data_IF_757682662718
#
_entry.id   IF_757682662718
#
_cell.length_a   1.000
_cell.length_b   1.000
_cell.length_c   1.000
_cell.angle_alpha   90.00
_cell.angle_beta   90.00
_cell.angle_gamma   90.00
#
_symmetry.space_group_name_H-M   'P 1'
#
loop_
_entity.id
_entity.type
_entity.pdbx_description
1 polymer ?
#
# COMPACT_ATOMS: atom_id res chain seq x y z
N UNK A 1 -21.14 -2.15 15.59
CA UNK A 1 -20.15 -2.26 15.24
C UNK A 1 -19.33 -1.68 14.50
N UNK A 2 -18.90 -0.75 14.39
CA UNK A 2 -18.15 -0.23 12.95
C UNK A 2 -17.16 -1.02 12.27
N UNK A 3 -17.58 -0.98 11.19
CA UNK A 3 -16.73 -1.86 10.18
C UNK A 3 -15.21 -1.75 10.35
N UNK A 4 -15.15 -0.31 10.22
CA UNK A 4 -13.39 -0.32 10.46
C UNK A 4 -12.42 -0.81 11.06
N UNK A 5 -12.98 -0.74 12.73
CA UNK A 5 -13.06 -0.94 13.64
C UNK A 5 -12.84 -2.89 13.46
N UNK A 6 -13.55 -3.59 12.74
CA UNK A 6 -13.95 -4.86 12.82
C UNK A 6 -12.46 -5.13 11.59
N UNK A 7 -12.06 -4.51 10.25
CA UNK A 7 -11.19 -4.38 9.67
C UNK A 7 -9.65 -4.37 10.20
N UNK A 8 -9.53 -3.39 11.10
CA UNK A 8 -8.04 -2.81 11.57
C UNK A 8 -8.14 -3.80 12.18
N UNK A 9 -8.80 -4.80 13.40
CA UNK A 9 -8.67 -6.25 14.10
C UNK A 9 -8.29 -6.88 13.57
N UNK A 10 -8.72 -7.05 12.20
CA UNK A 10 -8.45 -8.40 11.50
C UNK A 10 -7.23 -8.16 10.89
N UNK A 11 -6.48 -7.15 10.74
CA UNK A 11 -4.77 -6.83 10.13
C UNK A 11 -3.75 -7.69 11.07
N UNK A 12 -2.86 -7.80 10.58
CA UNK A 12 -1.97 -8.28 11.34
C UNK A 12 -1.00 -7.23 12.21
N UNK A 13 -0.70 -7.56 13.01
CA UNK A 13 -0.35 -6.30 13.80
C UNK A 13 1.27 -5.33 13.01
N UNK A 14 1.66 -5.65 12.49
CA UNK A 14 2.74 -5.48 11.44
C UNK A 14 1.82 -4.61 10.61
N UNK A 15 0.67 -5.16 9.64
CA UNK A 15 -0.23 -4.30 8.75
C UNK A 15 -0.70 -2.85 9.15
N UNK A 16 -0.75 -3.11 10.64
CA UNK A 16 -1.59 -1.97 11.63
C UNK A 16 -0.55 -1.21 11.53
N UNK A 17 0.66 -1.58 12.15
CA UNK A 17 1.76 -0.27 12.44
C UNK A 17 1.90 0.28 11.05
N UNK A 18 2.37 -0.64 9.94
CA UNK A 18 2.52 0.28 8.61
C UNK A 18 1.32 1.01 8.07
N UNK A 19 0.63 0.66 8.34
CA UNK A 19 -1.02 1.68 7.67
C UNK A 19 -0.64 2.61 8.58
N UNK A 20 -0.80 2.75 10.25
CA UNK A 20 -0.64 3.98 11.11
C UNK A 20 0.83 4.32 10.64
N UNK A 21 1.76 4.25 10.66
CA UNK A 21 2.65 4.94 10.19
C UNK A 21 2.32 5.75 9.18
N UNK A 22 2.20 5.35 7.81
CA UNK A 22 1.78 6.20 6.87
C UNK A 22 1.02 6.87 6.85
N UNK A 23 -0.02 6.83 7.72
CA UNK A 23 -1.08 7.93 7.76
C UNK A 23 -0.66 9.24 8.30
N UNK A 24 0.28 8.44 9.82
CA UNK A 24 0.84 9.66 10.11
C UNK A 24 1.89 10.67 9.36
N UNK A 25 2.01 9.86 8.26
CA UNK A 25 3.46 10.51 7.57
C UNK A 25 2.52 11.50 6.86
N UNK A 26 1.29 11.18 6.38
CA UNK A 26 1.03 12.59 5.50
C UNK A 26 0.21 13.31 5.65
N UNK A 27 0.92 14.83 5.48
CA UNK A 27 0.71 15.77 6.24
C UNK A 27 -0.99 16.06 6.14
N UNK A 28 -1.63 16.72 7.46
CA UNK A 28 -2.66 16.66 7.79
C UNK A 28 -3.33 17.73 6.49
N UNK A 29 -3.14 18.25 5.70
CA UNK A 29 -3.46 19.17 5.06
C UNK A 29 -3.51 18.92 3.35
N UNK A 30 -2.91 16.81 3.62
CA UNK A 30 -3.07 16.15 1.76
C UNK A 30 -3.90 15.12 2.15
N UNK A 31 -4.23 15.08 3.62
CA UNK A 31 -5.21 14.05 3.94
C UNK A 31 -6.55 14.48 3.07
N UNK A 32 -7.51 14.94 3.34
CA UNK A 32 -8.27 15.28 2.36
C UNK A 32 -9.86 13.94 2.67
N UNK A 33 -10.07 13.24 3.70
CA UNK A 33 -10.69 12.04 3.68
C UNK A 33 -9.96 10.95 3.62
N UNK A 34 -9.09 10.78 3.78
CA UNK A 34 -8.49 10.00 3.25
C UNK A 34 -8.09 9.10 4.87
N UNK A 35 -8.50 7.34 4.53
CA UNK A 35 -8.73 6.67 5.90
C UNK A 35 -7.61 5.74 5.90
N UNK A 36 -8.00 5.52 7.32
CA UNK A 36 -6.31 4.32 6.89
C UNK A 36 -6.93 3.40 6.18
N UNK A 37 -8.28 2.46 6.21
CA UNK A 37 -8.71 1.97 5.20
C UNK A 37 -8.47 1.88 3.36
N UNK A 38 -8.06 3.26 3.25
CA UNK A 38 -7.92 3.76 1.87
C UNK A 38 -6.96 3.45 1.62
N UNK A 39 -5.47 3.55 2.82
CA UNK A 39 -3.80 3.50 2.52
C UNK A 39 -3.91 1.70 2.77
N UNK A 40 -4.72 0.73 2.74
CA UNK A 40 -4.91 -0.46 3.03
C UNK A 40 -5.29 -1.37 1.20
N UNK A 41 -6.05 -0.41 0.78
CA UNK A 41 -6.62 -0.40 0.07
C UNK A 41 -5.55 0.22 -1.31
N UNK A 42 -4.77 0.39 -0.90
CA UNK A 42 -4.24 1.12 -2.02
C UNK A 42 -2.79 0.41 -1.73
N UNK A 43 -2.04 -0.01 -0.94
CA UNK A 43 -1.07 -0.99 -0.78
C UNK A 43 -1.08 -2.62 -1.37
N UNK A 44 -2.85 -2.69 -1.21
CA UNK A 44 -3.49 -4.25 -2.04
C UNK A 44 -3.13 -4.14 -3.41
N UNK A 45 -3.65 -3.19 -3.58
CA UNK A 45 -3.82 -2.78 -5.45
C UNK A 45 -2.21 -2.64 -6.11
N UNK A 46 -1.15 -1.93 -5.13
CA UNK A 46 -0.03 -2.04 -5.63
C UNK A 46 0.92 -3.65 -6.18
N UNK A 47 0.15 -4.48 -4.76
CA UNK A 47 0.65 -5.85 -4.72
C UNK A 47 0.20 -6.39 -5.62
N UNK A 48 -1.21 -5.94 -5.80
CA UNK A 48 -2.24 -7.34 -6.92
C UNK A 48 -1.52 -6.46 -8.52
N UNK A 49 -1.20 -5.59 -8.85
CA UNK A 49 -0.78 -4.44 -9.85
C UNK A 49 0.71 -5.87 -10.04
N UNK A 50 1.97 -5.94 -9.34
CA UNK A 50 2.77 -6.50 -9.01
C UNK A 50 3.02 -7.93 -9.59
N UNK A 51 2.04 -8.38 -8.77
CA UNK A 51 1.60 -10.15 -8.83
C UNK A 51 0.92 -10.17 -10.77
N UNK A 52 0.18 -9.20 -11.40
CA UNK A 52 -0.24 -9.23 -12.74
C UNK A 52 0.99 -9.38 -13.36
N UNK A 53 1.87 -8.39 -13.10
CA UNK A 53 3.54 -8.35 -13.85
C UNK A 53 3.70 -9.66 -13.97
N UNK A 54 3.58 -10.56 -12.61
CA UNK A 54 4.38 -11.48 -12.71
C UNK A 54 6.16 -11.31 -11.81
N UNK A 55 6.21 -10.21 -11.00
CA UNK A 55 7.01 -9.34 -10.12
C UNK A 55 6.84 -9.63 -8.45
N UNK A 56 5.75 -10.57 -8.28
CA UNK A 56 5.58 -10.79 -7.08
C UNK A 56 4.71 -12.10 -6.97
N UNK A 57 5.11 -12.86 -5.69
CA UNK A 57 4.01 -14.14 -6.30
C UNK A 57 4.65 -14.79 -4.57
N UNK A 58 3.50 -15.34 -4.64
CA UNK A 58 3.62 -16.47 -2.89
C UNK A 58 4.19 -17.70 -2.92
N UNK A 59 5.11 -18.18 -2.18
CA UNK A 59 5.71 -18.78 -2.07
C UNK A 59 5.18 -20.26 -1.66
N UNK A 60 4.76 -21.07 -2.50
CA UNK A 60 3.95 -22.52 -1.89
C UNK A 60 4.17 -23.44 -0.88
N UNK A 61 5.58 -23.23 -0.36
CA UNK A 61 6.22 -23.98 0.70
C UNK A 61 5.94 -23.07 1.96
N UNK A 62 6.35 -21.67 2.31
CA UNK A 62 6.30 -20.94 2.92
C UNK A 62 5.05 -20.02 2.94
N UNK A 63 4.50 -19.54 2.07
CA UNK A 63 3.41 -18.61 2.44
C UNK A 63 3.46 -16.93 2.37
N UNK A 64 5.39 -16.61 1.85
CA UNK A 64 5.47 -15.93 2.44
C UNK A 64 5.52 -15.27 0.81
N UNK A 65 5.12 -13.84 0.60
CA UNK A 65 5.21 -13.15 -1.32
C UNK A 65 7.10 -12.93 -0.72
N UNK A 66 6.91 -13.26 -2.38
CA UNK A 66 8.19 -13.19 -2.98
C UNK A 66 8.24 -12.08 -4.18
N UNK A 67 9.50 -10.96 -4.05
CA UNK A 67 9.50 -10.12 -5.10
C UNK A 67 10.33 -10.81 -6.19
N UNK A 68 10.09 -10.42 -7.46
CA UNK A 68 10.89 -11.17 -8.67
C UNK A 68 11.81 -9.65 -9.39
N UNK A 69 12.97 -10.28 -9.92
CA UNK A 69 13.41 -9.49 -10.49
C UNK A 69 12.52 -9.10 -11.99
N UNK A 70 12.56 -7.37 -11.84
CA UNK A 70 11.70 -6.94 -13.32
C UNK A 70 11.97 -5.52 -12.83
N UNK A 71 11.31 -4.70 -13.97
CA UNK A 71 11.61 -3.39 -14.35
C UNK A 71 9.74 -2.95 -13.57
N UNK A 72 9.55 -2.31 -12.83
CA UNK A 72 8.06 -1.47 -12.31
C UNK A 72 7.87 -0.12 -13.36
N UNK A 73 6.56 -0.46 -14.12
CA UNK A 73 6.35 0.87 -14.58
C UNK A 73 5.69 1.78 -13.46
N UNK A 74 6.32 2.61 -12.77
CA UNK A 74 5.48 3.34 -12.03
C UNK A 74 4.40 4.04 -11.96
N UNK A 75 4.24 4.65 -13.61
CA UNK A 75 3.04 5.39 -14.25
C UNK A 75 2.02 4.22 -14.46
N UNK A 76 2.49 3.24 -15.45
CA UNK A 76 1.35 2.75 -15.34
C UNK A 76 0.75 2.13 -13.65
N UNK A 77 1.27 1.64 -13.01
CA UNK A 77 0.81 1.16 -11.69
C UNK A 77 0.02 2.12 -11.01
N UNK A 78 0.45 3.33 -11.19
CA UNK A 78 -0.13 4.28 -10.56
C UNK A 78 -1.50 4.61 -10.88
N UNK A 79 -1.83 4.41 -12.25
CA UNK A 79 -2.70 3.92 -13.19
C UNK A 79 -3.99 3.09 -12.71
N UNK A 80 -3.23 2.21 -12.75
CA UNK A 80 -3.56 1.32 -12.23
C UNK A 80 -4.94 0.98 -11.08
N UNK A 81 -3.61 1.65 -10.19
CA UNK A 81 -4.48 1.90 -8.75
C UNK A 81 -5.66 3.01 -8.49
N UNK A 82 -5.76 3.78 -9.40
CA UNK A 82 -6.31 5.00 -9.76
C UNK A 82 -7.45 4.66 -10.14
N UNK A 83 -6.98 3.59 -11.08
CA UNK A 83 -8.69 2.87 -11.40
C UNK A 83 -9.26 1.96 -11.23
N UNK A 84 -8.56 0.96 -10.50
CA UNK A 84 -9.48 0.16 -9.26
C UNK A 84 -10.14 1.11 -8.24
N UNK A 85 -9.26 2.17 -7.86
CA UNK A 85 -9.90 2.99 -6.71
C UNK A 85 -11.30 3.52 -7.60
N UNK A 86 -11.45 4.24 -8.49
CA UNK A 86 -12.37 4.84 -8.95
C UNK A 86 -13.50 4.12 -9.35
N UNK A 87 -13.02 3.12 -9.85
CA UNK A 87 -14.02 1.73 -9.76
C UNK A 87 -15.36 1.15 -8.28
N UNK A 88 -14.09 1.32 -7.08
CA UNK A 88 -14.69 1.04 -6.17
C UNK A 88 -15.40 2.43 -5.11
N UNK A 89 -15.66 3.08 -5.64
CA UNK A 89 -16.38 4.83 -5.39
C UNK A 89 -15.10 5.34 -4.15
N UNK A 90 -13.63 5.26 -4.78
CA UNK A 90 -12.78 5.24 -3.59
C UNK A 90 -12.65 7.19 -4.07
N UNK A 91 -12.51 8.21 -3.40
CA UNK A 91 -11.64 9.62 -3.52
C UNK A 91 -9.97 9.81 -3.34
N UNK A 92 -9.16 8.58 -3.80
CA UNK A 92 -8.37 9.20 -3.50
C UNK A 92 -7.37 9.29 -4.39
N UNK A 93 -6.60 10.15 -4.17
CA UNK A 93 -5.57 11.25 -5.31
C UNK A 93 -4.59 10.65 -5.80
N UNK A 94 -3.92 11.01 -6.95
CA UNK A 94 -2.59 10.30 -7.59
C UNK A 94 -1.64 11.05 -6.65
N UNK A 95 -1.78 12.13 -6.10
CA UNK A 95 -1.00 12.82 -5.07
C UNK A 95 -0.68 12.05 -3.42
N UNK A 96 -1.71 11.26 -3.49
CA UNK A 96 -1.67 10.85 -2.03
C UNK A 96 -1.03 9.45 -1.94
N UNK A 97 -1.64 8.78 -3.67
CA UNK A 97 -0.75 7.63 -3.40
C UNK A 97 0.97 7.28 -3.48
N UNK A 98 1.18 8.92 -3.79
CA UNK A 98 2.41 8.83 -4.40
C UNK A 98 3.28 9.04 -2.53
N UNK A 99 2.55 10.04 -1.62
CA UNK A 99 2.48 10.17 -0.49
C UNK A 99 2.57 8.44 0.53
N UNK A 100 1.70 7.92 -0.07
CA UNK A 100 1.85 6.82 0.79
C UNK A 100 2.70 5.80 0.18
N UNK A 101 3.24 5.59 -1.06
CA UNK A 101 4.43 5.21 -1.51
C UNK A 101 5.80 5.60 -0.91
N UNK A 102 5.88 6.74 -0.94
CA UNK A 102 7.18 7.52 -0.24
C UNK A 102 7.29 7.15 1.37
N UNK A 103 6.05 6.92 2.33
CA UNK A 103 6.63 7.12 3.39
C UNK A 103 6.03 5.29 3.64
N UNK A 104 5.65 4.44 2.79
CA UNK A 104 5.80 2.66 2.95
C UNK A 104 7.76 2.37 2.47
N UNK A 105 8.07 3.06 1.77
CA UNK A 105 9.77 3.55 1.86
C UNK A 105 10.02 3.48 3.01
N UNK A 106 10.43 4.56 3.58
CA UNK A 106 10.71 5.14 4.43
C UNK A 106 10.61 4.25 5.41
N UNK A 107 9.46 3.75 6.20
CA UNK A 107 8.91 2.30 6.88
C UNK A 107 9.89 1.63 6.27
N UNK A 108 10.35 1.04 5.41
CA UNK A 108 11.14 -0.05 5.03
C UNK A 108 12.21 0.50 5.61
N UNK A 109 13.26 1.49 5.24
CA UNK A 109 14.08 1.94 5.54
C UNK A 109 14.43 1.72 7.40
N UNK A 110 13.47 1.97 8.20
CA UNK A 110 13.48 2.59 9.23
C UNK A 110 13.51 1.12 9.90
N UNK A 111 13.04 0.04 9.14
CA UNK A 111 12.92 -1.36 9.98
C UNK A 111 13.96 -2.03 9.18
N UNK A 112 14.59 -1.81 8.66
CA UNK A 112 15.95 -2.10 7.90
C UNK A 112 15.89 -3.56 6.66
N UNK A 113 14.09 -3.57 6.41
CA UNK A 113 13.71 -3.56 4.98
C UNK A 113 14.70 -3.68 3.79
N UNK A 114 14.57 -2.42 3.85
CA UNK A 114 15.38 -1.26 3.03
C UNK A 114 16.78 -1.61 2.77
N UNK A 115 17.78 -2.04 2.14
CA UNK A 115 18.86 -0.76 2.50
C UNK A 115 18.93 0.56 2.05
N UNK A 116 19.81 1.33 2.53
CA UNK A 116 19.86 2.98 2.45
C UNK A 116 21.64 3.27 1.92
N UNK A 117 20.94 3.87 0.34
CA UNK A 117 21.84 4.33 -0.08
C UNK A 117 22.48 5.97 -0.18
#
# INVERSE_FOLDING_TARGET
MDNNSIEMSLMEPEERELVQFIYDAIPAGDRNGLTPDDILLVLDLMDDYLEEQGLLREDPQTGEMEYLDGEVDETEQLNYVLQALQSEGRTVTGVQIQLIQDAELQYGIEKGYYEEE
#
